data_IF_973050776562
#
_entry.id   IF_973050776562
#
_cell.length_a   1.000
_cell.length_b   1.000
_cell.length_c   1.000
_cell.angle_alpha   90.00
_cell.angle_beta   90.00
_cell.angle_gamma   90.00
#
_symmetry.space_group_name_H-M   'P 1'
#
loop_
_entity.id
_entity.type
_entity.pdbx_description
1 polymer ?
#
# COMPACT_ATOMS: atom_id res chain seq x y z
N UNK A 1 -20.53 25.03 0.15
CA UNK A 1 -21.25 24.11 -1.15
C UNK A 1 -20.91 22.57 -0.33
N UNK A 2 -22.30 21.63 -0.98
CA UNK A 2 -22.25 20.27 -0.72
C UNK A 2 -22.80 19.18 -1.66
N UNK A 3 -21.78 19.16 -2.34
CA UNK A 3 -22.26 17.76 -3.26
C UNK A 3 -23.46 16.89 -3.07
N UNK A 4 -24.89 17.11 -3.61
CA UNK A 4 -25.86 15.88 -3.44
C UNK A 4 -26.54 15.19 -3.98
N UNK A 5 -26.38 13.65 -4.56
CA UNK A 5 -26.44 13.12 -5.54
C UNK A 5 -26.62 13.88 -6.92
N UNK A 6 -27.14 14.36 -7.59
CA UNK A 6 -27.36 15.01 -9.10
C UNK A 6 -27.26 16.73 -8.68
N UNK A 7 -26.71 16.90 -7.67
CA UNK A 7 -26.15 18.69 -7.75
C UNK A 7 -25.63 19.02 -6.34
N UNK A 8 -25.91 20.30 -6.49
CA UNK A 8 -25.18 20.67 -5.13
C UNK A 8 -26.07 21.47 -4.35
N UNK A 9 -26.01 21.65 -3.01
CA UNK A 9 -26.85 22.47 -2.06
C UNK A 9 -25.89 23.33 -1.02
N UNK A 10 -26.51 24.18 -0.70
CA UNK A 10 -26.04 25.04 0.62
C UNK A 10 -26.03 24.12 1.80
N UNK A 11 -24.71 23.48 2.74
CA UNK A 11 -24.29 23.06 3.90
C UNK A 11 -25.51 23.47 4.64
N UNK A 12 -25.99 24.12 4.70
CA UNK A 12 -27.19 25.03 5.68
C UNK A 12 -28.78 23.95 5.39
N UNK A 13 -29.27 23.62 3.90
CA UNK A 13 -29.78 23.55 3.57
C UNK A 13 -30.14 21.59 3.41
N UNK A 14 -28.93 20.96 3.60
CA UNK A 14 -28.79 19.98 3.82
C UNK A 14 -29.33 19.00 4.84
N UNK A 15 -30.72 17.91 4.75
CA UNK A 15 -31.66 17.38 5.44
C UNK A 15 -30.67 16.06 5.83
N UNK A 16 -29.91 15.59 5.16
CA UNK A 16 -29.37 14.15 4.97
C UNK A 16 -28.12 14.03 5.88
N UNK A 17 -27.87 12.76 6.91
CA UNK A 17 -26.58 12.96 7.07
C UNK A 17 -25.40 12.95 6.52
N UNK A 18 -24.94 14.01 5.43
CA UNK A 18 -23.87 14.28 4.94
C UNK A 18 -22.49 14.83 5.19
N UNK A 19 -21.44 13.89 5.64
CA UNK A 19 -20.24 14.75 5.66
C UNK A 19 -19.35 15.02 4.25
N UNK A 20 -19.28 16.56 4.66
CA UNK A 20 -18.51 17.04 3.72
C UNK A 20 -16.76 16.68 4.28
N UNK A 21 -15.93 16.14 3.49
CA UNK A 21 -14.23 16.63 4.52
C UNK A 21 -13.48 17.69 3.21
N UNK A 22 -13.07 18.57 4.25
CA UNK A 22 -12.17 19.81 3.77
C UNK A 22 -10.77 18.50 3.17
N UNK A 23 -10.17 18.88 1.68
CA UNK A 23 -9.66 18.26 0.79
C UNK A 23 -8.02 18.51 1.44
N UNK A 24 -8.05 19.62 1.81
CA UNK A 24 -6.86 20.08 3.17
C UNK A 24 -6.25 19.18 4.02
N UNK A 25 -7.50 18.87 4.46
CA UNK A 25 -7.93 18.03 6.30
C UNK A 25 -7.07 16.53 5.68
N UNK A 26 -7.25 16.17 4.29
CA UNK A 26 -6.91 15.07 3.85
C UNK A 26 -5.67 14.45 3.15
N UNK A 27 -4.84 15.99 3.11
CA UNK A 27 -3.46 15.97 2.40
C UNK A 27 -2.24 15.91 3.51
N UNK A 28 -2.31 14.40 3.84
CA UNK A 28 -1.20 13.61 4.32
C UNK A 28 -0.56 13.19 3.91
N UNK A 29 0.46 12.84 4.10
CA UNK A 29 2.29 12.07 3.25
C UNK A 29 0.96 10.52 3.32
N UNK A 30 -0.36 9.99 2.90
CA UNK A 30 -0.72 8.62 2.32
C UNK A 30 -0.07 8.41 1.35
N UNK A 31 0.10 6.88 0.92
CA UNK A 31 -0.12 6.57 -0.53
C UNK A 31 -1.15 6.86 -1.50
N UNK A 32 -2.48 6.20 -0.58
CA UNK A 32 -3.94 6.38 -1.49
C UNK A 32 -4.88 7.18 -0.65
N UNK A 33 -6.03 7.40 -1.48
CA UNK A 33 -6.77 8.14 -0.64
C UNK A 33 -7.67 7.66 0.10
N UNK A 34 -7.42 6.39 0.30
CA UNK A 34 -8.59 5.29 1.25
C UNK A 34 -7.78 5.39 2.42
N UNK A 35 -6.26 5.33 2.21
CA UNK A 35 -5.97 5.59 3.56
C UNK A 35 -5.75 6.79 4.45
N UNK A 36 -6.19 7.77 3.33
CA UNK A 36 -6.34 9.25 4.06
C UNK A 36 -7.74 8.91 4.86
N UNK A 37 -8.63 8.46 4.61
CA UNK A 37 -10.16 8.45 5.36
C UNK A 37 -10.27 7.93 6.33
N UNK A 38 -9.12 6.62 6.67
CA UNK A 38 -9.04 6.10 8.06
C UNK A 38 -9.01 6.95 8.97
N UNK A 39 -9.92 6.92 10.24
CA UNK A 39 -9.83 7.90 11.42
C UNK A 39 -9.94 9.47 11.14
N UNK A 40 -10.17 9.99 9.93
CA UNK A 40 -10.07 11.14 9.43
C UNK A 40 -11.76 12.01 9.26
N UNK A 41 -12.57 10.79 9.08
CA UNK A 41 -13.78 10.91 8.21
C UNK A 41 -14.98 10.32 9.25
N UNK A 42 -15.87 11.16 9.94
CA UNK A 42 -16.47 10.37 10.69
C UNK A 42 -17.51 9.40 9.93
N UNK A 43 -17.66 7.91 10.93
CA UNK A 43 -18.52 7.37 10.16
C UNK A 43 -17.91 6.46 9.33
N UNK A 44 -16.87 6.78 8.43
CA UNK A 44 -15.62 5.11 8.05
C UNK A 44 -14.75 4.78 8.82
N UNK A 45 -15.09 3.55 8.51
CA UNK A 45 -14.24 2.16 9.36
C UNK A 45 -13.40 1.85 8.19
N UNK A 46 -11.95 1.97 8.35
CA UNK A 46 -11.10 1.86 7.59
C UNK A 46 -10.03 0.36 7.80
N UNK A 47 -9.26 -0.22 6.98
CA UNK A 47 -8.83 -1.71 7.13
C UNK A 47 -7.69 -1.53 6.63
N UNK A 48 -6.52 -1.66 7.06
CA UNK A 48 -5.58 -1.50 6.13
C UNK A 48 -4.57 -3.02 6.46
N UNK A 49 -4.72 -3.69 5.34
CA UNK A 49 -4.30 -5.40 5.43
C UNK A 49 -2.77 -5.75 5.55
N UNK A 50 -2.56 -4.86 4.42
CA UNK A 50 -0.91 -5.04 3.79
C UNK A 50 -0.10 -3.76 4.08
N UNK A 51 0.97 -3.53 4.03
CA UNK A 51 2.22 -2.65 4.00
C UNK A 51 3.00 -2.39 2.62
N UNK A 52 2.34 -3.11 2.27
CA UNK A 52 3.38 -3.27 0.45
C UNK A 52 2.62 -2.77 -0.02
N UNK A 53 3.84 -2.34 -1.29
CA UNK A 53 3.72 -1.22 -1.99
C UNK A 53 2.99 -1.88 -3.16
N UNK A 54 1.50 -1.16 -3.60
CA UNK A 54 0.56 -1.78 -4.59
C UNK A 54 -0.19 -2.44 -4.04
N UNK A 55 -0.51 -2.97 -2.52
CA UNK A 55 -1.18 -3.53 -1.86
C UNK A 55 -1.49 -2.67 -0.41
N UNK A 56 -1.15 -1.69 -0.65
CA UNK A 56 -1.32 -0.62 0.76
C UNK A 56 -2.38 -0.04 1.00
N UNK A 57 -3.25 -0.32 0.27
CA UNK A 57 -4.75 0.25 0.19
C UNK A 57 -5.58 -0.25 1.50
N UNK A 58 -6.52 0.95 2.14
CA UNK A 58 -7.50 0.28 2.78
C UNK A 58 -8.54 -0.22 2.36
N UNK A 59 -9.58 -0.83 2.66
CA UNK A 59 -10.93 -1.76 2.68
C UNK A 59 -11.53 -0.50 3.70
N UNK A 60 -12.25 -0.25 3.57
CA UNK A 60 -13.58 1.00 4.09
C UNK A 60 -14.67 0.65 4.13
N UNK A 61 -15.79 0.83 4.90
CA UNK A 61 -16.87 0.65 5.04
C UNK A 61 -17.47 1.89 5.80
N UNK A 62 -19.06 2.47 5.01
CA UNK A 62 -19.53 3.47 5.84
C UNK A 62 -20.36 2.85 7.10
N UNK A 63 -20.82 3.30 7.58
CA UNK A 63 -21.27 2.99 9.41
C UNK A 63 -20.74 1.70 9.39
N UNK A 64 -19.88 1.00 8.98
CA UNK A 64 -20.01 -0.52 9.50
C UNK A 64 -20.15 -1.53 8.21
N UNK A 65 -19.93 -3.29 8.30
CA UNK A 65 -20.34 -4.33 7.59
C UNK A 65 -21.85 -4.19 7.77
N UNK A 66 -22.55 -4.10 6.84
CA UNK A 66 -24.08 -3.87 6.58
C UNK A 66 -24.68 -5.03 6.39
N UNK A 67 -23.70 -6.15 5.09
CA UNK A 67 -25.05 -7.10 4.44
C UNK A 67 -23.38 -8.35 4.71
N UNK A 68 -24.30 -9.30 5.13
CA UNK A 68 -23.62 -10.55 5.08
C UNK A 68 -23.95 -11.56 4.35
N UNK A 69 -22.61 -11.66 3.14
CA UNK A 69 -22.37 -12.47 2.20
C UNK A 69 -22.28 -11.70 0.52
N UNK A 70 -22.92 -10.59 1.05
CA UNK A 70 -22.63 -9.88 -0.79
C UNK A 70 -21.44 -8.62 -0.72
N UNK A 71 -20.77 -7.84 -1.29
CA UNK A 71 -20.19 -6.69 -1.98
C UNK A 71 -20.63 -5.71 -0.64
N UNK A 72 -20.14 -5.91 0.50
CA UNK A 72 -20.03 -5.06 1.27
C UNK A 72 -19.31 -3.21 1.29
N UNK A 73 -18.77 -3.25 0.07
CA UNK A 73 -18.09 -1.91 -0.50
C UNK A 73 -19.35 -0.95 -0.62
N UNK A 74 -18.77 0.61 -0.39
CA UNK A 74 -19.51 1.87 -0.71
C UNK A 74 -19.28 1.80 -1.93
N UNK A 75 -20.54 2.38 -2.42
CA UNK A 75 -20.67 2.80 -4.00
C UNK A 75 -19.45 4.24 -3.56
N UNK A 76 -18.47 4.27 -4.87
CA UNK A 76 -18.03 5.37 -5.13
C UNK A 76 -17.49 6.23 -6.50
N UNK A 77 -18.02 7.28 -6.19
CA UNK A 77 -18.24 7.91 -7.64
C UNK A 77 -17.31 9.59 -7.64
N UNK A 78 -16.24 9.27 -8.95
CA UNK A 78 -15.56 10.17 -9.08
C UNK A 78 -15.67 11.22 -10.71
N UNK A 79 -16.41 12.06 -10.63
CA UNK A 79 -16.82 13.04 -10.91
C UNK A 79 -18.43 12.48 -11.68
N UNK A 80 -19.44 11.73 -10.98
CA UNK A 80 -20.15 11.31 -11.18
C UNK A 80 -19.98 9.52 -11.61
N UNK A 81 -19.20 9.24 -12.08
CA UNK A 81 -18.68 7.90 -12.50
C UNK A 81 -18.39 7.36 -11.47
N UNK A 82 -18.63 5.94 -11.40
CA UNK A 82 -18.34 4.81 -10.54
C UNK A 82 -16.29 4.75 -10.99
N UNK A 83 -15.52 4.59 -9.74
CA UNK A 83 -13.99 4.49 -10.47
C UNK A 83 -13.93 4.07 -8.70
N UNK A 84 -12.25 3.84 -8.43
CA UNK A 84 -11.73 3.28 -7.57
C UNK A 84 -10.59 4.78 -6.99
N UNK A 85 -10.95 4.49 -5.76
CA UNK A 85 -10.08 6.18 -5.24
C UNK A 85 -8.56 5.37 -4.80
N UNK A 86 -8.14 4.55 -5.16
CA UNK A 86 -6.90 4.36 -5.20
C UNK A 86 -6.37 4.41 -6.20
N UNK A 87 -6.78 5.09 -7.06
CA UNK A 87 -6.15 5.30 -8.49
C UNK A 87 -6.16 6.82 -8.43
N UNK A 88 -6.53 7.32 -7.40
CA UNK A 88 -7.13 8.90 -7.88
C UNK A 88 -5.86 9.61 -6.92
N UNK A 89 -5.27 10.51 -7.72
CA UNK A 89 -4.46 11.55 -6.92
C UNK A 89 -4.88 12.38 -6.34
N UNK A 90 -4.45 12.06 -4.82
CA UNK A 90 -5.52 13.11 -3.40
C UNK A 90 -5.08 14.82 -4.06
N UNK A 91 -3.79 15.41 -4.43
CA UNK A 91 -3.51 16.78 -5.56
C UNK A 91 -4.69 16.84 -6.28
N UNK A 92 -5.84 15.52 -6.64
CA UNK A 92 -6.57 16.43 -8.37
C UNK A 92 -8.16 16.36 -7.41
N UNK A 93 -7.86 16.34 -5.82
CA UNK A 93 -9.53 16.60 -5.44
C UNK A 93 -9.65 17.84 -4.52
N UNK A 94 -11.00 18.32 -5.46
CA UNK A 94 -11.65 19.08 -5.34
C UNK A 94 -12.55 19.14 -3.88
N UNK A 95 -13.66 18.02 -3.54
CA UNK A 95 -14.43 18.13 -2.57
C UNK A 95 -14.55 16.72 -2.48
N UNK A 96 -14.55 16.01 -1.50
CA UNK A 96 -15.41 15.02 -0.79
C UNK A 96 -16.75 14.84 0.05
N UNK A 97 -17.44 14.10 -0.22
CA UNK A 97 -18.71 13.80 0.49
C UNK A 97 -18.56 12.41 0.52
N UNK A 98 -19.63 12.22 2.17
CA UNK A 98 -20.11 10.82 1.96
C UNK A 98 -21.06 11.05 2.32
N UNK A 99 -22.10 10.05 1.92
CA UNK A 99 -23.64 10.04 1.84
C UNK A 99 -24.01 8.89 2.88
N UNK A 100 -24.13 9.05 3.75
CA UNK A 100 -24.39 7.70 5.07
C UNK A 100 -26.00 7.53 4.97
N UNK A 101 -27.45 7.94 4.81
CA UNK A 101 -28.36 7.79 5.20
C UNK A 101 -29.38 7.17 3.79
N UNK A 102 -30.11 6.53 4.03
CA UNK A 102 -30.98 5.81 2.72
C UNK A 102 -31.31 6.84 2.23
N UNK A 103 -31.94 8.09 2.86
CA UNK A 103 -32.53 9.39 1.80
C UNK A 103 -31.69 9.61 0.70
N UNK A 104 -29.92 10.13 1.53
CA UNK A 104 -29.14 10.46 0.53
C UNK A 104 -28.95 9.77 0.05
N UNK A 105 -29.10 8.09 -0.21
CA UNK A 105 -28.47 7.20 -1.43
C UNK A 105 -29.41 6.68 -1.68
N UNK A 106 -30.95 7.09 -2.08
CA UNK A 106 -31.79 6.56 -2.45
C UNK A 106 -32.00 6.59 -3.66
N UNK A 107 -30.89 7.83 -4.38
CA UNK A 107 -30.82 7.95 -6.18
C UNK A 107 -30.35 6.72 -6.71
N UNK A 108 -29.20 6.16 -5.71
CA UNK A 108 -28.39 4.80 -6.01
C UNK A 108 -28.68 3.98 -6.04
N UNK A 109 -30.30 3.76 -5.55
CA UNK A 109 -30.86 2.53 -5.57
C UNK A 109 -30.50 1.58 -4.56
N UNK A 110 -30.30 0.02 -4.99
CA UNK A 110 -29.49 -1.11 -4.29
C UNK A 110 -28.14 -0.55 -4.10
N UNK A 111 -27.25 -0.25 -5.07
CA UNK A 111 -26.04 0.21 -4.92
C UNK A 111 -25.71 1.15 -4.38
N UNK A 112 -26.52 2.06 -3.54
CA UNK A 112 -26.44 2.98 -2.80
C UNK A 112 -26.12 2.50 -1.00
N UNK A 113 -26.70 1.71 -0.73
CA UNK A 113 -27.13 0.51 0.37
C UNK A 113 -26.28 0.65 1.46
N UNK A 114 -25.34 0.24 1.15
CA UNK A 114 -23.55 0.56 1.79
C UNK A 114 -23.37 1.60 2.07
N UNK A 115 -23.69 2.90 1.65
CA UNK A 115 -23.01 4.10 1.35
C UNK A 115 -23.06 4.50 0.21
N UNK A 116 -22.54 5.80 0.01
CA UNK A 116 -21.95 6.43 -1.31
C UNK A 116 -21.02 7.23 -1.10
N UNK A 117 -19.73 7.13 -1.45
CA UNK A 117 -18.58 8.35 -1.37
C UNK A 117 -18.84 9.01 -2.87
N UNK A 118 -19.00 9.90 -3.09
CA UNK A 118 -18.47 11.19 -3.82
C UNK A 118 -17.49 12.01 -4.21
N UNK A 119 -16.68 11.80 -5.00
CA UNK A 119 -15.04 12.86 -5.31
C UNK A 119 -15.39 13.73 -6.52
N UNK A 120 -15.21 14.87 -6.33
CA UNK A 120 -15.33 15.92 -7.28
C UNK A 120 -13.95 16.43 -7.27
N UNK A 121 -13.43 16.21 -8.82
CA UNK A 121 -11.91 16.71 -9.03
C UNK A 121 -11.83 17.99 -9.90
N UNK A 122 -10.76 18.72 -9.29
CA UNK A 122 -10.31 19.53 -9.36
C UNK A 122 -10.73 20.52 -11.14
N UNK A 123 -11.21 21.43 -11.11
CA UNK A 123 -11.61 22.04 -12.15
C UNK A 123 -11.41 22.89 -12.57
N UNK A 124 -10.82 23.51 -14.24
CA UNK A 124 -10.07 24.97 -14.47
C UNK A 124 -11.41 25.93 -13.82
N UNK A 125 -10.78 27.37 -14.17
CA UNK A 125 -11.09 28.77 -13.02
C UNK A 125 -10.82 29.74 -14.46
N UNK A 126 -11.75 30.59 -14.17
CA UNK A 126 -11.60 31.72 -15.51
C UNK A 126 -10.49 32.34 -14.61
N UNK A 127 -9.26 32.57 -15.19
CA UNK A 127 -8.06 33.62 -14.92
C UNK A 127 -6.59 33.38 -15.78
N UNK A 128 -5.42 33.98 -15.27
CA UNK A 128 -4.33 33.67 -15.57
C UNK A 128 -3.94 32.37 -15.31
N UNK A 129 -3.18 31.52 -16.07
CA UNK A 129 -2.39 30.02 -15.99
C UNK A 129 -2.07 30.02 -14.52
N UNK A 130 -2.19 29.19 -14.00
CA UNK A 130 -2.07 28.88 -12.69
C UNK A 130 -1.21 27.74 -12.45
N UNK A 131 0.35 27.31 -12.69
CA UNK A 131 1.20 26.07 -12.51
C UNK A 131 1.40 25.82 -10.78
N UNK A 132 0.53 24.54 -10.44
CA UNK A 132 1.17 23.61 -9.19
C UNK A 132 2.19 23.10 -9.31
N UNK A 133 3.23 22.84 -8.34
CA UNK A 133 4.28 21.59 -8.64
C UNK A 133 4.05 21.19 -6.62
N UNK A 134 3.75 19.53 -6.65
CA UNK A 134 3.99 19.40 -5.35
C UNK A 134 5.43 17.78 -5.28
N UNK A 135 5.57 18.23 -4.64
CA UNK A 135 6.93 16.57 -4.33
C UNK A 135 6.50 16.32 -3.06
N UNK A 136 6.40 15.03 -2.87
CA UNK A 136 6.68 14.37 -1.53
C UNK A 136 7.56 13.17 -1.36
N UNK A 137 8.65 13.68 -0.38
CA UNK A 137 9.38 11.87 -0.07
C UNK A 137 9.12 11.45 1.19
N UNK A 138 8.80 10.70 1.53
CA UNK A 138 8.00 9.62 2.65
C UNK A 138 9.08 8.80 3.05
N UNK A 139 9.73 8.71 4.21
CA UNK A 139 10.38 7.89 5.19
C UNK A 139 9.87 6.78 5.77
N UNK A 140 9.65 5.18 4.95
CA UNK A 140 8.73 4.21 5.75
C UNK A 140 9.75 3.54 6.17
N UNK A 141 9.65 2.84 7.18
CA UNK A 141 10.20 1.69 8.15
C UNK A 141 8.60 1.19 9.31
N UNK A 142 9.71 -0.44 9.32
CA UNK A 142 8.86 -1.10 10.15
C UNK A 142 8.69 -0.98 11.94
N UNK A 143 7.70 0.10 12.64
CA UNK A 143 7.98 0.04 13.69
C UNK A 143 8.22 -0.84 14.83
N UNK A 144 8.04 -2.00 14.40
CA UNK A 144 7.91 -2.85 15.66
C UNK A 144 8.29 -4.48 14.59
N UNK A 145 9.30 -4.71 14.63
CA UNK A 145 9.84 -5.89 14.16
C UNK A 145 9.99 -6.92 15.08
N UNK A 146 9.90 -8.10 15.11
CA UNK A 146 9.86 -9.63 16.52
C UNK A 146 11.76 -9.71 16.50
N UNK A 147 11.99 -9.68 17.57
CA UNK A 147 13.74 -9.41 17.92
C UNK A 147 13.70 -11.00 17.75
N UNK A 148 14.74 -11.69 16.91
CA UNK A 148 14.98 -13.45 17.11
C UNK A 148 15.82 -13.04 17.90
N UNK A 149 16.22 -14.20 18.59
CA UNK A 149 17.59 -15.20 19.71
C UNK A 149 18.84 -15.36 18.02
N UNK A 150 19.62 -15.08 18.39
CA UNK A 150 21.19 -15.74 17.86
C UNK A 150 20.92 -17.58 18.10
N UNK A 151 22.50 -17.91 17.55
CA UNK A 151 22.52 -19.13 17.45
C UNK A 151 22.20 -19.71 18.81
N UNK A 152 22.93 -19.05 19.59
CA UNK A 152 23.43 -19.57 21.18
C UNK A 152 22.49 -19.73 21.92
N UNK A 153 21.73 -18.39 21.69
CA UNK A 153 20.26 -18.36 22.27
C UNK A 153 18.99 -19.28 22.00
N UNK A 154 18.98 -19.54 20.72
CA UNK A 154 17.94 -20.64 20.30
C UNK A 154 18.75 -21.78 20.36
N UNK A 155 20.11 -22.21 20.39
CA UNK A 155 20.55 -23.45 21.00
C UNK A 155 20.15 -24.00 22.22
N UNK A 156 20.66 -23.08 23.56
CA UNK A 156 19.54 -23.19 24.82
C UNK A 156 18.53 -23.59 25.60
N UNK A 157 17.83 -22.66 24.25
CA UNK A 157 16.15 -22.54 24.50
C UNK A 157 15.78 -24.22 23.84
N UNK A 158 16.58 -24.53 22.93
CA UNK A 158 15.78 -25.61 22.24
C UNK A 158 16.38 -26.97 23.30
N UNK A 159 17.54 -26.64 23.93
CA UNK A 159 17.75 -27.71 24.68
C UNK A 159 17.07 -27.45 26.02
N UNK A 160 16.67 -26.29 26.71
CA UNK A 160 15.64 -26.56 28.14
C UNK A 160 14.31 -26.73 27.71
N UNK A 161 13.66 -26.66 26.13
CA UNK A 161 12.33 -26.95 25.97
C UNK A 161 12.35 -28.61 26.12
N UNK A 162 13.65 -28.75 26.09
CA UNK A 162 13.76 -30.89 25.46
C UNK A 162 13.97 -30.99 26.61
N UNK A 163 14.70 -30.44 27.69
CA UNK A 163 14.90 -30.81 29.12
C UNK A 163 13.68 -30.91 29.84
N UNK A 164 13.20 -29.50 29.86
CA UNK A 164 11.26 -29.71 30.71
C UNK A 164 11.03 -30.89 30.12
N UNK A 165 10.47 -31.66 29.23
CA UNK A 165 10.27 -32.58 28.62
C UNK A 165 10.61 -33.79 28.77
N UNK A 166 11.31 -33.99 29.77
CA UNK A 166 11.87 -35.25 29.88
C UNK A 166 12.95 -35.89 28.67
N UNK A 167 13.46 -35.16 27.58
CA UNK A 167 14.16 -35.38 26.63
C UNK A 167 15.35 -34.86 26.84
N UNK A 168 16.55 -35.47 25.69
CA UNK A 168 17.57 -35.25 25.91
C UNK A 168 17.94 -34.25 25.10
N UNK A 169 18.78 -32.96 25.46
CA UNK A 169 19.40 -32.35 24.48
C UNK A 169 19.78 -32.53 22.94
N UNK A 170 19.10 -31.31 22.55
CA UNK A 170 19.71 -31.62 20.85
C UNK A 170 21.05 -30.93 21.07
N UNK A 171 21.64 -30.38 21.27
CA UNK A 171 22.83 -29.15 21.07
C UNK A 171 24.09 -29.82 22.31
N UNK A 172 25.03 -30.17 21.96
CA UNK A 172 26.25 -30.23 23.23
C UNK A 172 26.96 -28.83 23.57
N UNK A 173 27.72 -29.07 24.55
CA UNK A 173 27.94 -27.59 25.16
C UNK A 173 29.06 -27.55 23.65
N UNK A 174 29.75 -28.14 23.67
CA UNK A 174 30.84 -28.00 22.33
C UNK A 174 29.98 -27.38 20.95
N UNK A 175 29.02 -27.67 20.85
CA UNK A 175 28.60 -27.15 19.54
C UNK A 175 28.15 -25.85 19.65
N UNK A 176 27.73 -25.36 21.12
CA UNK A 176 27.30 -24.00 21.41
C UNK A 176 28.48 -23.01 21.54
N UNK A 177 29.64 -23.44 22.00
CA UNK A 177 30.99 -23.23 21.35
C UNK A 177 31.18 -22.74 20.36
N UNK A 178 30.77 -23.55 19.26
CA UNK A 178 31.39 -23.46 17.99
C UNK A 178 30.46 -22.67 17.64
N UNK A 179 29.00 -21.91 18.11
CA UNK A 179 27.89 -21.44 17.07
C UNK A 179 28.79 -19.73 17.57
N UNK A 180 29.37 -19.77 19.44
CA UNK A 180 29.85 -18.51 19.94
C UNK A 180 31.02 -18.08 19.55
N UNK A 181 31.85 -18.84 18.99
CA UNK A 181 33.17 -18.91 18.25
C UNK A 181 33.46 -18.20 16.86
N UNK A 182 32.42 -18.63 16.07
CA UNK A 182 32.34 -18.24 14.59
C UNK A 182 33.24 -19.16 13.60
N UNK A 183 34.30 -20.12 14.39
CA UNK A 183 35.30 -20.94 13.90
C UNK A 183 34.52 -21.72 12.25
N UNK A 184 33.79 -21.89 12.45
CA UNK A 184 32.85 -22.83 11.13
C UNK A 184 31.67 -22.08 10.72
N UNK A 185 31.30 -20.96 10.34
CA UNK A 185 29.94 -20.56 9.91
C UNK A 185 29.54 -21.49 8.73
N UNK A 186 29.83 -22.61 8.36
CA UNK A 186 29.12 -23.59 7.07
C UNK A 186 28.36 -24.75 8.21
N UNK A 187 29.27 -24.68 9.14
CA UNK A 187 28.67 -25.75 9.52
C UNK A 187 27.80 -25.61 11.27
N UNK A 188 28.36 -23.87 11.30
CA UNK A 188 27.82 -24.10 12.98
C UNK A 188 27.38 -21.94 12.41
N UNK A 189 26.66 -22.17 11.51
CA UNK A 189 26.03 -20.63 11.33
C UNK A 189 25.28 -19.78 12.39
N UNK A 190 25.68 -18.61 12.48
CA UNK A 190 24.81 -17.37 13.23
C UNK A 190 23.88 -16.34 12.35
N UNK A 191 22.83 -16.93 11.43
CA UNK A 191 22.45 -15.90 11.02
C UNK A 191 21.54 -15.53 11.45
N UNK A 192 21.20 -13.18 11.43
CA UNK A 192 20.05 -13.20 11.47
C UNK A 192 19.35 -13.01 10.26
N UNK A 193 18.28 -13.17 10.10
CA UNK A 193 17.38 -13.88 8.33
C UNK A 193 17.58 -12.76 8.09
N UNK A 194 16.64 -11.54 9.48
CA UNK A 194 16.06 -10.53 9.06
C UNK A 194 17.04 -9.02 8.32
N UNK A 195 18.25 -9.02 9.05
CA UNK A 195 19.54 -8.61 8.51
C UNK A 195 19.74 -8.81 7.31
N UNK A 196 19.77 -10.02 6.99
CA UNK A 196 20.04 -10.52 5.38
C UNK A 196 19.30 -9.89 4.36
N UNK A 197 17.42 -10.07 4.54
CA UNK A 197 16.68 -9.87 3.45
C UNK A 197 16.17 -8.47 4.03
N UNK A 198 16.24 -7.74 4.80
CA UNK A 198 15.46 -6.78 4.95
C UNK A 198 16.63 -5.74 5.16
N UNK A 199 15.69 -4.29 4.72
CA UNK A 199 16.66 -2.63 4.72
C UNK A 199 15.59 -2.47 6.30
N UNK A 200 15.93 -1.02 6.55
CA UNK A 200 16.04 -0.50 7.70
C UNK A 200 14.18 0.44 7.98
N UNK A 201 14.02 1.30 6.38
CA UNK A 201 13.35 2.15 5.86
C UNK A 201 13.94 1.69 4.11
N UNK A 202 12.27 2.12 3.63
CA UNK A 202 12.43 2.43 2.11
C UNK A 202 11.91 3.95 2.09
N UNK A 203 12.29 4.78 1.19
CA UNK A 203 12.08 5.54 0.44
C UNK A 203 11.22 5.93 -0.89
N UNK A 204 9.78 6.51 -0.45
CA UNK A 204 8.72 6.41 -1.54
C UNK A 204 8.72 7.84 -2.11
N UNK A 205 8.28 8.18 -3.53
CA UNK A 205 8.20 9.76 -3.79
C UNK A 205 6.97 9.97 -4.66
N UNK A 206 6.47 10.71 -4.59
CA UNK A 206 5.65 11.37 -4.96
C UNK A 206 5.58 12.84 -5.92
N UNK A 207 5.10 12.81 -7.29
CA UNK A 207 5.57 13.86 -7.81
C UNK A 207 4.13 14.69 -8.11
N UNK A 208 3.35 15.41 -8.20
CA UNK A 208 2.24 16.13 -8.92
C UNK A 208 2.95 17.52 -9.48
N UNK A 209 2.10 17.49 -10.89
CA UNK A 209 2.11 18.78 -11.48
C UNK A 209 0.76 19.40 -12.01
N UNK A 210 0.11 20.39 -12.00
CA UNK A 210 -1.07 20.56 -12.33
C UNK A 210 -1.13 22.12 -12.84
N UNK A 211 -1.87 22.61 -14.46
CA UNK A 211 -2.46 23.48 -14.70
C UNK A 211 -3.56 23.77 -15.07
N UNK A 212 -3.52 25.20 -14.23
CA UNK A 212 -5.29 25.24 -14.48
C UNK A 212 -5.17 26.77 -15.02
N UNK A 213 -6.39 27.23 -15.54
CA UNK A 213 -6.64 28.52 -16.44
C UNK A 213 -8.08 28.09 -17.11
N UNK A 214 -8.08 29.45 -17.99
CA UNK A 214 -9.04 29.78 -18.82
C UNK A 214 -9.65 31.35 -18.84
N UNK A 215 -10.63 31.14 -19.98
CA UNK A 215 -11.21 32.35 -19.65
C UNK A 215 -13.31 32.52 -19.46
N UNK A 216 -13.88 33.22 -20.20
CA UNK A 216 -15.10 33.03 -19.88
C UNK A 216 -15.57 31.80 -20.99
N UNK A 217 -15.12 31.97 -21.56
CA UNK A 217 -15.76 30.46 -23.12
C UNK A 217 -14.65 29.22 -22.46
N UNK A 218 -13.78 28.86 -22.11
CA UNK A 218 -13.55 28.37 -22.13
C UNK A 218 -12.28 27.68 -20.44
N UNK A 219 -12.65 26.58 -19.69
CA UNK A 219 -11.61 26.32 -18.69
C UNK A 219 -11.03 25.36 -18.61
N UNK A 220 -9.45 25.09 -18.09
CA UNK A 220 -9.08 23.68 -17.69
C UNK A 220 -7.93 23.39 -16.56
N UNK A 221 -7.77 22.19 -16.65
CA UNK A 221 -7.22 21.57 -15.52
C UNK A 221 -6.79 20.84 -16.08
N UNK A 222 -5.29 20.23 -15.73
CA UNK A 222 -4.54 19.10 -16.63
C UNK A 222 -3.55 19.43 -15.51
N UNK A 223 -3.85 17.76 -14.56
CA UNK A 223 -2.10 17.20 -14.08
C UNK A 223 -2.02 16.18 -14.74
N UNK A 224 -0.74 15.80 -13.85
CA UNK A 224 -0.16 14.56 -13.90
C UNK A 224 1.22 13.99 -12.80
N UNK A 225 0.73 13.01 -12.06
CA UNK A 225 1.14 12.23 -11.08
C UNK A 225 1.90 11.27 -11.29
N UNK A 226 2.94 10.96 -10.46
CA UNK A 226 3.99 9.73 -10.79
C UNK A 226 3.96 9.88 -9.29
N UNK A 227 3.91 8.29 -9.18
CA UNK A 227 4.12 7.91 -7.28
C UNK A 227 5.40 6.20 -7.73
N UNK A 228 5.99 6.04 -7.02
CA UNK A 228 7.20 5.55 -6.67
C UNK A 228 6.69 4.68 -5.21
N UNK A 229 6.91 3.53 -4.86
CA UNK A 229 7.08 3.05 -4.11
C UNK A 229 7.76 2.01 -3.64
N UNK A 230 8.46 1.74 -2.81
CA UNK A 230 9.23 0.35 -2.61
C UNK A 230 9.08 -0.43 -1.01
N UNK A 231 9.49 -1.95 -1.67
CA UNK A 231 9.51 -2.91 -0.55
C UNK A 231 10.75 -2.59 0.13
N UNK A 232 10.43 -2.93 1.38
CA UNK A 232 12.38 -2.92 2.52
C UNK A 232 13.08 -4.54 2.01
N UNK A 233 12.92 -5.29 0.89
CA UNK A 233 13.67 -6.01 0.89
C UNK A 233 14.98 -5.86 0.41
N UNK A 234 16.12 -6.29 0.87
CA UNK A 234 17.25 -6.11 0.44
C UNK A 234 17.51 -7.04 -0.79
N UNK A 235 18.14 -6.34 -2.10
CA UNK A 235 17.90 -7.15 -3.47
C UNK A 235 19.60 -7.28 -3.17
N UNK A 236 20.53 -8.55 -3.81
CA UNK A 236 21.83 -8.48 -3.76
C UNK A 236 21.85 -8.56 -5.03
N UNK A 237 22.46 -7.57 -5.95
CA UNK A 237 22.61 -6.86 -7.61
C UNK A 237 23.59 -8.04 -8.27
N UNK A 238 24.44 -8.67 -7.25
CA UNK A 238 25.69 -9.34 -7.49
C UNK A 238 25.23 -11.03 -8.14
N UNK A 239 23.88 -11.30 -7.74
CA UNK A 239 23.36 -12.61 -8.16
C UNK A 239 22.05 -12.45 -8.85
N UNK A 240 21.14 -11.62 -8.66
CA UNK A 240 20.10 -10.92 -9.71
C UNK A 240 20.30 -10.27 -10.72
N UNK A 241 20.28 -10.13 -12.16
CA UNK A 241 20.18 -9.11 -12.68
C UNK A 241 18.77 -8.15 -12.89
N UNK A 242 17.77 -8.44 -12.52
CA UNK A 242 16.38 -8.21 -12.50
C UNK A 242 16.16 -7.56 -10.82
N UNK A 243 15.29 -6.84 -10.94
CA UNK A 243 14.90 -6.20 -9.83
C UNK A 243 13.84 -7.45 -9.07
N UNK A 244 14.51 -7.54 -7.54
CA UNK A 244 14.00 -8.36 -7.02
C UNK A 244 13.57 -7.99 -5.97
N UNK A 245 13.31 -6.85 -5.87
CA UNK A 245 12.09 -6.16 -4.79
C UNK A 245 10.63 -6.24 -5.16
N UNK A 246 9.82 -5.93 -4.20
CA UNK A 246 8.67 -5.46 -4.64
C UNK A 246 8.61 -3.53 -4.69
N UNK A 247 7.99 -3.67 -6.26
CA UNK A 247 7.88 -2.01 -6.31
C UNK A 247 6.45 -1.78 -7.46
N UNK A 248 6.04 -0.51 -6.78
CA UNK A 248 5.14 -0.15 -7.49
C UNK A 248 5.29 1.27 -7.87
N UNK A 249 4.75 1.51 -9.08
CA UNK A 249 4.78 2.74 -9.70
C UNK A 249 3.38 2.88 -10.24
N UNK A 250 2.98 4.08 -10.43
CA UNK A 250 2.32 4.75 -10.72
C UNK A 250 1.88 6.41 -11.59
N UNK A 251 1.63 6.23 -12.83
CA UNK A 251 1.82 7.12 -13.14
C UNK A 251 0.09 7.70 -13.79
N UNK A 252 -0.73 8.77 -13.06
CA UNK A 252 -1.77 9.39 -13.43
C UNK A 252 -1.54 10.68 -14.45
N UNK A 253 -2.39 10.88 -15.64
CA UNK A 253 -2.89 12.03 -16.26
C UNK A 253 -4.23 12.19 -15.90
N UNK A 254 -4.41 13.31 -15.94
CA UNK A 254 -5.99 13.77 -15.96
C UNK A 254 -5.66 15.01 -16.84
N UNK A 255 -7.39 15.56 -17.50
CA UNK A 255 -7.58 16.91 -17.87
C UNK A 255 -9.40 16.68 -18.11
N UNK A 256 -9.44 17.96 -17.30
CA UNK A 256 -10.81 18.31 -17.37
C UNK A 256 -11.25 19.79 -17.98
N UNK A 257 -11.68 19.59 -18.89
CA UNK A 257 -12.18 20.63 -19.81
C UNK A 257 -13.62 21.50 -19.53
N UNK A 258 -14.13 22.65 -19.52
CA UNK A 258 -15.29 23.16 -19.63
C UNK A 258 -15.29 23.89 -20.33
N UNK A 259 -16.37 24.11 -21.77
CA UNK A 259 -16.31 24.60 -22.75
C UNK A 259 -18.13 25.64 -22.87
N UNK A 260 -18.02 26.50 -22.75
CA UNK A 260 -19.24 27.16 -22.96
C UNK A 260 -19.44 27.38 -24.34
N UNK A 261 -20.56 26.60 -24.91
CA UNK A 261 -20.82 26.28 -26.84
C UNK A 261 -21.41 27.36 -26.61
N UNK A 262 -22.87 27.62 -25.83
CA UNK A 262 -23.72 28.65 -25.75
C UNK A 262 -23.66 29.54 -24.19
N UNK A 263 -24.53 30.56 -24.54
CA UNK A 263 -25.07 31.23 -22.84
C UNK A 263 -25.91 30.11 -22.07
N UNK A 264 -26.39 28.84 -22.62
CA UNK A 264 -27.22 27.89 -22.01
C UNK A 264 -26.48 26.31 -22.11
N UNK A 265 -25.45 26.25 -23.09
CA UNK A 265 -24.96 24.66 -23.21
C UNK A 265 -23.83 25.04 -22.88
N UNK A 266 -23.38 24.26 -21.78
CA UNK A 266 -21.75 23.62 -21.17
C UNK A 266 -21.66 22.53 -22.05
N UNK A 267 -20.03 22.31 -22.41
CA UNK A 267 -19.76 20.85 -22.82
C UNK A 267 -18.44 20.86 -21.84
N UNK A 268 -18.27 19.48 -21.17
CA UNK A 268 -17.87 19.45 -20.13
C UNK A 268 -16.54 18.05 -20.67
N UNK A 269 -15.71 17.87 -20.80
CA UNK A 269 -14.77 16.88 -21.22
C UNK A 269 -13.84 16.07 -20.22
N UNK A 270 -14.31 15.40 -19.36
CA UNK A 270 -13.37 14.60 -18.10
C UNK A 270 -11.95 13.35 -18.90
N UNK A 271 -11.52 13.32 -18.64
CA UNK A 271 -10.68 12.05 -18.88
C UNK A 271 -9.49 11.98 -17.94
N UNK A 272 -8.99 10.76 -17.97
CA UNK A 272 -8.47 10.41 -17.10
C UNK A 272 -7.58 9.20 -17.55
N UNK A 273 -6.47 8.95 -17.36
CA UNK A 273 -5.29 7.77 -17.52
C UNK A 273 -4.65 7.68 -16.82
N UNK A 274 -4.54 5.98 -16.05
CA UNK A 274 -3.85 5.68 -14.92
C UNK A 274 -3.22 4.57 -15.48
N UNK A 275 -1.46 4.53 -15.64
CA UNK A 275 -0.84 3.15 -15.70
C UNK A 275 -0.05 2.50 -14.64
N UNK A 276 -0.42 1.61 -13.80
CA UNK A 276 0.34 0.66 -13.07
C UNK A 276 1.30 -0.08 -13.60
N UNK A 277 2.75 -0.06 -12.72
CA UNK A 277 2.90 -1.16 -12.90
C UNK A 277 3.69 -1.33 -11.38
N UNK A 278 4.05 -2.99 -11.35
CA UNK A 278 4.17 -3.45 -10.00
C UNK A 278 5.02 -4.73 -10.35
N UNK A 279 5.86 -4.79 -9.58
CA UNK A 279 7.14 -5.89 -9.47
C UNK A 279 6.71 -6.35 -8.14
N UNK A 280 6.93 -7.97 -8.20
CA UNK A 280 6.80 -8.86 -6.98
C UNK A 280 7.48 -10.18 -7.08
N UNK A 281 8.01 -10.70 -6.07
CA UNK A 281 8.28 -12.33 -6.17
C UNK A 281 7.33 -12.99 -6.74
N UNK A 282 7.67 -14.14 -7.34
CA UNK A 282 7.42 -14.72 -8.13
C UNK A 282 6.35 -16.10 -7.31
N UNK A 283 5.91 -15.88 -6.46
CA UNK A 283 5.40 -17.12 -4.55
C UNK A 283 3.84 -16.30 -4.81
N UNK A 284 3.32 -15.65 -5.87
CA UNK A 284 1.91 -15.73 -5.54
C UNK A 284 1.30 -14.29 -5.54
N UNK A 285 0.40 -13.92 -4.76
CA UNK A 285 -0.01 -12.39 -4.75
C UNK A 285 0.33 -11.84 -3.70
N UNK A 286 0.92 -12.60 -2.57
CA UNK A 286 1.03 -11.97 -0.88
C UNK A 286 2.52 -12.75 -0.78
N UNK A 287 3.40 -11.68 -0.52
CA UNK A 287 4.83 -11.88 0.09
C UNK A 287 4.86 -12.39 1.64
N UNK A 288 3.97 -13.40 1.99
CA UNK A 288 3.89 -14.16 3.25
C UNK A 288 4.65 -15.04 3.29
N UNK A 289 5.15 -15.92 1.86
CA UNK A 289 6.38 -16.92 1.98
C UNK A 289 7.64 -16.57 2.36
N UNK A 290 7.83 -15.23 2.02
CA UNK A 290 8.96 -14.31 2.34
C UNK A 290 9.04 -14.43 4.52
N UNK A 291 7.84 -13.70 4.50
CA UNK A 291 7.72 -13.21 6.04
C UNK A 291 8.05 -14.68 6.76
N UNK A 292 7.06 -15.54 6.17
CA UNK A 292 7.22 -17.05 7.26
C UNK A 292 8.72 -17.22 7.33
N UNK A 293 9.25 -17.17 5.77
CA UNK A 293 10.63 -17.93 5.66
C UNK A 293 11.45 -17.92 6.68
N UNK A 294 11.38 -16.20 6.99
CA UNK A 294 12.26 -15.28 7.62
C UNK A 294 12.03 -15.47 9.22
N UNK A 295 11.28 -15.70 9.55
CA UNK A 295 10.31 -16.29 10.67
C UNK A 295 10.24 -17.65 11.51
N UNK A 296 10.73 -18.69 10.31
CA UNK A 296 10.58 -20.40 10.48
C UNK A 296 11.93 -20.35 10.52
N UNK A 297 13.04 -19.94 9.84
CA UNK A 297 14.10 -20.48 10.15
C UNK A 297 15.42 -20.12 10.91
N UNK A 298 15.30 -21.30 12.16
CA UNK A 298 16.22 -20.67 13.15
C UNK A 298 17.76 -20.31 12.70
N UNK A 299 18.23 -19.47 13.11
CA UNK A 299 19.68 -18.59 13.02
C UNK A 299 20.33 -19.92 13.07
N UNK A 300 20.93 -21.55 13.52
CA UNK A 300 21.27 -21.94 13.23
C UNK A 300 21.72 -23.24 12.36
N UNK A 301 20.62 -23.10 11.47
CA UNK A 301 20.08 -23.98 10.04
C UNK A 301 21.31 -24.23 9.03
N UNK A 302 21.46 -23.18 8.74
CA UNK A 302 22.20 -23.08 7.34
C UNK A 302 22.67 -21.48 7.13
N UNK A 303 23.82 -21.60 6.94
CA UNK A 303 24.58 -19.95 6.16
C UNK A 303 23.75 -19.50 5.39
N UNK A 304 23.68 -18.53 4.87
CA UNK A 304 23.50 -17.57 3.89
C UNK A 304 23.51 -17.81 2.42
N UNK A 305 25.06 -18.44 2.41
CA UNK A 305 26.40 -19.07 1.66
C UNK A 305 27.18 -20.02 2.24
N UNK A 306 27.27 -21.11 1.57
CA UNK A 306 28.60 -21.25 2.45
C UNK A 306 30.07 -20.66 1.89
N UNK A 307 30.84 -21.20 2.30
CA UNK A 307 32.40 -20.37 1.88
C UNK A 307 32.76 -20.79 0.54
N UNK A 308 32.53 -21.96 -0.10
CA UNK A 308 32.55 -22.40 -1.47
C UNK A 308 31.46 -21.82 -2.71
N UNK A 309 30.80 -20.56 -1.67
CA UNK A 309 29.86 -19.90 -3.08
C UNK A 309 28.48 -20.48 -3.50
N UNK A 310 28.57 -21.90 -2.61
CA UNK A 310 27.24 -22.89 -3.06
C UNK A 310 26.42 -22.42 -2.50
N UNK A 311 25.02 -22.13 -2.81
CA UNK A 311 23.53 -22.04 -1.79
C UNK A 311 22.76 -23.50 -1.06
N UNK A 312 22.92 -22.87 0.46
CA UNK A 312 21.59 -23.86 0.60
C UNK A 312 20.63 -24.74 0.14
N UNK A 313 20.73 -25.66 0.08
CA UNK A 313 19.41 -26.67 -0.08
C UNK A 313 18.63 -27.51 1.09
N UNK A 314 17.70 -27.53 0.71
CA UNK A 314 16.37 -28.01 1.29
C UNK A 314 16.05 -29.12 0.77
N UNK A 315 16.14 -30.99 1.15
CA UNK A 315 15.50 -31.88 0.67
C UNK A 315 14.02 -31.14 -0.17
N UNK A 316 13.45 -31.97 -0.76
CA UNK A 316 11.98 -32.16 -1.65
C UNK A 316 11.13 -31.91 -0.25
N UNK A 317 11.19 -32.70 0.58
CA UNK A 317 10.08 -32.62 1.46
C UNK A 317 10.14 -31.66 2.90
N UNK A 318 10.97 -30.50 2.44
CA UNK A 318 11.33 -30.12 3.28
C UNK A 318 10.83 -28.66 3.32
N UNK A 319 9.50 -28.11 4.63
CA UNK A 319 9.11 -26.91 4.73
C UNK A 319 9.77 -25.84 4.49
N UNK A 320 10.95 -25.70 5.23
CA UNK A 320 12.12 -24.62 5.23
C UNK A 320 12.74 -24.53 3.96
N UNK A 321 12.74 -23.13 3.59
CA UNK A 321 13.49 -22.75 2.85
C UNK A 321 14.24 -21.42 3.11
N UNK A 322 15.35 -21.09 2.45
CA UNK A 322 16.32 -19.76 2.31
C UNK A 322 15.55 -18.48 2.10
N UNK A 323 15.15 -17.36 3.18
CA UNK A 323 14.68 -16.10 2.90
C UNK A 323 15.56 -15.53 1.54
N UNK A 324 17.13 -15.59 1.93
CA UNK A 324 18.02 -15.18 0.79
C UNK A 324 17.89 -15.49 -0.65
N UNK A 325 17.41 -17.10 -1.00
CA UNK A 325 17.82 -18.00 -2.24
C UNK A 325 16.08 -17.75 -2.54
N UNK A 326 14.59 -17.12 -1.75
CA UNK A 326 13.66 -17.07 -2.36
C UNK A 326 14.15 -15.91 -2.51
N UNK A 327 14.36 -14.75 -2.03
CA UNK A 327 13.95 -13.26 -2.54
C UNK A 327 15.09 -13.12 -3.79
N UNK A 328 16.15 -13.95 -3.96
CA UNK A 328 17.01 -13.34 -5.24
C UNK A 328 17.27 -14.43 -6.19
N UNK A 329 16.75 -15.74 -5.71
CA UNK A 329 16.61 -17.14 -7.08
C UNK A 329 15.42 -17.37 -7.58
N UNK A 330 14.24 -16.90 -7.32
CA UNK A 330 13.05 -16.74 -8.35
C UNK A 330 12.68 -15.62 -8.95
N UNK A 331 11.73 -16.52 -10.12
CA UNK A 331 10.99 -15.63 -10.57
C UNK A 331 9.95 -14.73 -10.04
N UNK A 332 9.92 -13.73 -11.16
CA UNK A 332 9.23 -12.56 -10.99
C UNK A 332 8.01 -12.74 -11.80
N UNK A 333 6.72 -11.81 -11.48
CA UNK A 333 5.79 -11.28 -12.37
C UNK A 333 5.67 -10.08 -12.34
#
# INVERSE_FOLDING_TARGET
VVVVGRGSQRKVSVVGAITSVDPAQLQVPATSVSNMLQGRVPGIIGVTRSGEPGNNFSEFWVRGISTFGANASALILIDGVEGDLNTLDPADIESFSVLKDASATAVYGVRGANGVVIVTTKRGKAGKLTVNFKTNATYSYSPRMPEYVDAVGYANLANEARVVRGKNPIYTNSEIQLFRSGLDPDLYPNVNWRDVILNDYVIDNQHHLSLSGGGTNARYYVSMGIMNQGAVFKQDKSVSKHNTNVDYHQYNFRANVDANMTKTTLLSLNMETIITKRNSPGYGDNNNALWSAQANLPATIVPVKYSNGTLPSFGRNSDEVSPYVQLNYTGYK
#
